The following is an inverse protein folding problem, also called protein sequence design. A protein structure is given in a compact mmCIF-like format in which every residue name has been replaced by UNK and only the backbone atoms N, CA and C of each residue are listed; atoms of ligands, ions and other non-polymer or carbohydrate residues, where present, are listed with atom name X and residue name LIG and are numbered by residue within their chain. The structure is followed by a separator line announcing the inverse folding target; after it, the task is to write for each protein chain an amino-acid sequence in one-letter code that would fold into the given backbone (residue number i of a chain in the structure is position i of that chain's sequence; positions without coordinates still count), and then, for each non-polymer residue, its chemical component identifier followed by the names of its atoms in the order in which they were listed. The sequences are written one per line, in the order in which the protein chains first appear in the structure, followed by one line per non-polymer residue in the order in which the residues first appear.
data_IF_363274430412
#
_entry.id   IF_363274430412
#
_cell.length_a   1.000
_cell.length_b   1.000
_cell.length_c   1.000
_cell.angle_alpha   90.00
_cell.angle_beta   90.00
_cell.angle_gamma   90.00
#
_symmetry.space_group_name_H-M   'P 1'
#
loop_
_entity.id
_entity.type
_entity.pdbx_description
1 polymer ?
#
# COMPACT_ATOMS: atom_id res chain seq x y z
N UNK A 1 33.81 23.74 28.50
CA UNK A 1 32.39 24.50 29.02
C UNK A 1 32.19 23.98 30.24
N UNK A 2 31.86 24.43 31.21
CA UNK A 2 31.18 23.76 32.94
C UNK A 2 29.68 24.15 32.93
N UNK A 3 28.99 22.84 33.05
CA UNK A 3 27.57 22.34 32.85
C UNK A 3 27.66 23.64 33.79
N UNK A 4 27.46 24.33 35.28
CA UNK A 4 27.34 25.29 36.18
C UNK A 4 27.11 26.32 35.46
N UNK A 5 27.65 26.71 34.30
CA UNK A 5 27.43 28.32 33.34
C UNK A 5 25.96 28.12 32.69
N UNK A 6 25.45 27.38 32.31
CA UNK A 6 24.01 27.38 31.80
C UNK A 6 22.88 27.74 32.48
N UNK A 7 21.99 28.51 31.96
CA UNK A 7 20.66 29.10 32.25
C UNK A 7 20.31 27.78 32.17
N UNK A 8 19.10 27.69 33.31
CA UNK A 8 17.56 27.24 33.46
C UNK A 8 16.77 27.06 32.00
N UNK A 9 17.31 27.94 31.05
CA UNK A 9 16.53 27.74 29.91
C UNK A 9 17.15 26.95 28.98
N UNK A 10 18.54 27.26 28.63
CA UNK A 10 19.53 26.49 28.07
C UNK A 10 19.29 25.13 28.57
N UNK A 11 19.22 24.90 29.41
CA UNK A 11 19.18 23.45 30.29
C UNK A 11 17.67 22.62 29.40
N UNK A 12 16.00 23.64 30.05
CA UNK A 12 15.18 23.45 29.08
C UNK A 12 15.54 22.98 28.09
N UNK A 13 15.86 24.04 26.63
CA UNK A 13 16.29 23.90 25.75
C UNK A 13 17.18 22.27 25.07
N UNK A 14 17.97 21.46 26.05
CA UNK A 14 19.10 20.63 26.21
C UNK A 14 18.08 19.58 26.28
N UNK A 15 16.93 19.42 27.63
CA UNK A 15 16.36 18.21 27.60
C UNK A 15 15.32 18.35 26.34
N UNK A 16 14.69 19.36 25.70
CA UNK A 16 13.59 19.35 24.79
C UNK A 16 14.18 18.29 23.45
N UNK A 17 15.57 18.82 23.05
CA UNK A 17 16.36 18.43 22.21
C UNK A 17 17.02 17.39 22.61
N UNK A 18 17.42 16.85 23.64
CA UNK A 18 17.83 15.46 24.03
C UNK A 18 16.05 14.58 23.51
N UNK A 19 15.12 14.55 24.22
CA UNK A 19 13.59 14.40 23.80
C UNK A 19 13.64 14.07 22.57
N UNK A 20 14.34 15.13 21.73
CA UNK A 20 13.59 14.94 20.29
C UNK A 20 14.56 13.92 19.35
N UNK A 21 16.02 13.80 20.11
CA UNK A 21 16.63 13.11 19.53
C UNK A 21 16.63 11.71 19.84
N UNK A 22 16.46 11.39 21.09
CA UNK A 22 15.47 10.10 21.44
C UNK A 22 14.32 9.43 20.80
N UNK A 23 13.64 10.58 20.47
CA UNK A 23 12.47 10.06 19.00
C UNK A 23 13.22 10.04 17.61
N UNK A 24 13.98 10.26 17.44
CA UNK A 24 15.53 9.70 16.19
C UNK A 24 16.15 8.55 16.38
N UNK A 25 15.96 8.17 17.58
CA UNK A 25 16.87 6.94 17.13
C UNK A 25 15.95 5.99 16.56
N UNK A 26 16.87 5.42 15.58
CA UNK A 26 15.61 4.84 14.25
C UNK A 26 15.37 3.24 14.53
N UNK A 27 14.77 3.31 15.79
CA UNK A 27 13.99 1.64 16.19
C UNK A 27 12.73 1.80 15.14
N UNK A 28 12.56 1.23 14.41
CA UNK A 28 11.44 0.21 13.44
C UNK A 28 10.34 0.43 14.41
N UNK A 29 9.35 1.81 13.96
CA UNK A 29 8.40 1.54 14.80
C UNK A 29 7.02 0.83 14.35
N UNK A 30 6.83 0.30 15.41
CA UNK A 30 5.45 -1.23 15.27
C UNK A 30 4.14 -0.53 14.88
N UNK A 31 3.46 -0.96 14.08
CA UNK A 31 2.49 -0.17 13.79
C UNK A 31 1.55 -0.69 15.31
N UNK A 32 0.38 0.31 15.29
CA UNK A 32 -0.59 0.52 16.26
C UNK A 32 -1.32 -1.60 16.63
N UNK A 33 -1.36 -1.71 17.43
CA UNK A 33 -2.04 -2.97 17.77
C UNK A 33 -3.08 -2.96 17.13
N UNK A 34 -4.16 -2.15 16.91
CA UNK A 34 -5.78 -2.05 16.35
C UNK A 34 -6.02 -1.99 14.82
N UNK A 35 -4.77 -1.76 14.27
CA UNK A 35 -4.43 -1.35 13.39
C UNK A 35 -4.02 -2.50 12.30
N UNK A 36 -3.01 -3.10 13.33
CA UNK A 36 -2.17 -4.37 12.78
C UNK A 36 -3.67 -5.91 12.92
N UNK A 37 -4.56 -5.68 13.85
CA UNK A 37 -5.19 -6.84 13.57
C UNK A 37 -6.00 -6.76 13.17
N UNK A 38 -6.72 -5.61 12.66
CA UNK A 38 -7.15 -5.23 11.33
C UNK A 38 -7.09 -5.85 10.21
N UNK A 39 -5.95 -5.84 10.11
CA UNK A 39 -5.00 -6.03 8.39
C UNK A 39 -4.78 -7.96 8.45
N UNK A 40 -4.64 -8.33 9.85
CA UNK A 40 -4.26 -9.79 9.91
C UNK A 40 -5.15 -10.88 10.35
N UNK A 41 -6.39 -10.24 11.32
CA UNK A 41 -7.03 -11.48 11.47
C UNK A 41 -8.55 -11.08 10.59
N UNK A 42 -8.33 -9.92 10.11
CA UNK A 42 -9.53 -9.55 9.22
C UNK A 42 -9.44 -10.87 8.03
N UNK A 43 -10.49 -11.76 7.72
CA UNK A 43 -10.90 -12.69 6.65
C UNK A 43 -10.86 -11.54 5.08
N UNK A 44 -10.16 -12.36 4.12
CA UNK A 44 -10.14 -11.37 3.22
C UNK A 44 -11.37 -10.77 2.34
N UNK A 45 -12.10 -11.64 2.42
CA UNK A 45 -13.60 -11.69 2.18
C UNK A 45 -13.78 -9.97 2.61
N UNK A 46 -13.74 -10.35 4.47
CA UNK A 46 -14.68 -8.79 5.37
C UNK A 46 -13.92 -7.62 4.72
N UNK A 47 -12.77 -8.20 4.39
CA UNK A 47 -11.76 -6.61 4.34
C UNK A 47 -12.61 -6.08 3.31
N UNK A 48 -12.82 -7.16 2.01
CA UNK A 48 -13.02 -6.01 0.56
C UNK A 48 -14.53 -5.62 0.83
N UNK A 49 -15.22 -6.47 1.94
CA UNK A 49 -16.74 -5.37 2.55
C UNK A 49 -16.45 -4.26 2.69
N UNK A 50 -15.27 -4.35 3.59
CA UNK A 50 -14.90 -3.31 4.73
C UNK A 50 -14.29 -2.00 3.88
N UNK A 51 -13.24 -2.10 3.29
CA UNK A 51 -12.90 -1.09 1.99
C UNK A 51 -13.95 -0.95 1.09
N UNK A 52 -14.66 -1.56 0.62
CA UNK A 52 -15.97 -0.95 -0.64
C UNK A 52 -17.06 -0.04 0.63
N UNK A 53 -17.01 -0.29 1.81
CA UNK A 53 -17.88 0.51 2.66
C UNK A 53 -17.32 1.74 3.08
N UNK A 54 -16.07 1.72 3.54
CA UNK A 54 -15.20 3.11 3.63
C UNK A 54 -15.11 3.75 2.68
N UNK A 55 -15.02 2.93 1.11
CA UNK A 55 -14.83 4.41 -0.38
C UNK A 55 -16.38 4.85 -0.05
N UNK A 56 -17.40 4.72 0.64
CA UNK A 56 -18.99 5.14 0.37
C UNK A 56 -19.02 6.32 1.57
N UNK A 57 -18.75 6.17 2.38
CA UNK A 57 -18.66 6.53 3.88
C UNK A 57 -18.03 8.19 3.73
N UNK A 58 -16.87 8.41 2.70
CA UNK A 58 -15.87 9.01 2.51
C UNK A 58 -16.65 10.31 1.82
N UNK A 59 -16.73 11.58 2.09
CA UNK A 59 -16.93 12.94 1.51
C UNK A 59 -16.29 12.99 0.22
N UNK A 60 -17.01 13.66 -1.15
CA UNK A 60 -16.54 13.74 -2.02
C UNK A 60 -16.17 15.34 -2.08
N UNK A 61 -14.68 15.73 -2.49
CA UNK A 61 -14.16 16.63 -2.85
C UNK A 61 -13.78 17.02 -4.25
N UNK A 62 -14.03 18.21 -4.36
CA UNK A 62 -14.19 19.00 -5.79
C UNK A 62 -12.38 19.84 -5.41
N UNK A 63 -11.39 20.13 -6.06
CA UNK A 63 -10.43 20.04 -6.32
C UNK A 63 -9.70 20.71 -7.57
N UNK A 64 -9.69 20.13 -8.43
CA UNK A 64 -9.52 20.12 -10.00
C UNK A 64 -9.09 18.87 -10.57
N UNK A 65 -8.59 18.17 -11.44
CA UNK A 65 -8.36 17.04 -11.61
C UNK A 65 -7.90 16.66 -11.49
N UNK A 66 -7.26 16.29 -10.69
CA UNK A 66 -6.39 15.26 -9.47
C UNK A 66 -7.31 14.99 -8.59
N UNK A 67 -8.22 15.73 -8.59
CA UNK A 67 -9.59 14.73 -7.31
C UNK A 67 -10.64 13.85 -8.25
N UNK A 68 -10.59 14.04 -9.76
CA UNK A 68 -11.18 13.02 -10.58
C UNK A 68 -10.35 11.94 -10.55
N UNK A 69 -11.20 10.97 -10.83
CA UNK A 69 -10.56 9.47 -11.08
C UNK A 69 -10.41 9.77 -12.97
N UNK A 70 -9.04 8.89 -13.27
CA UNK A 70 -8.73 9.11 -14.50
C UNK A 70 -9.41 8.20 -15.30
N UNK A 71 -9.86 8.42 -16.60
CA UNK A 71 -10.02 7.37 -17.75
C UNK A 71 -9.37 7.25 -19.12
N UNK A 72 -9.84 5.98 -19.82
CA UNK A 72 -9.85 6.23 -21.23
C UNK A 72 -10.34 6.58 -22.27
N UNK A 73 -10.27 7.36 -23.24
CA UNK A 73 -11.65 7.88 -24.05
C UNK A 73 -12.04 6.64 -24.66
N UNK A 74 -13.53 6.94 -24.62
CA UNK A 74 -13.79 5.59 -25.35
C UNK A 74 -13.88 4.96 -27.04
N UNK A 75 -13.82 5.86 -27.72
CA UNK A 75 -13.36 5.78 -28.65
C UNK A 75 -12.31 5.02 -29.12
N UNK A 76 -10.92 5.33 -28.41
CA UNK A 76 -9.84 4.37 -28.57
C UNK A 76 -9.86 3.18 -27.32
N UNK A 77 -11.03 2.93 -26.93
CA UNK A 77 -10.76 1.43 -26.31
C UNK A 77 -11.03 0.11 -27.10
N UNK A 78 -11.46 0.16 -28.54
CA UNK A 78 -11.16 -0.91 -29.21
C UNK A 78 -9.94 -1.01 -29.72
N UNK A 79 -9.29 -0.16 -29.88
CA UNK A 79 -8.32 -0.12 -30.55
C UNK A 79 -7.13 -0.26 -29.66
N UNK A 80 -7.05 -0.32 -28.68
CA UNK A 80 -5.87 -0.23 -27.56
C UNK A 80 -6.40 -1.91 -27.04
N UNK A 81 -7.46 -2.50 -26.80
CA UNK A 81 -7.82 -3.83 -27.11
C UNK A 81 -7.70 -4.66 -27.96
N UNK A 82 -7.58 -4.33 -29.33
CA UNK A 82 -7.08 -4.61 -30.53
C UNK A 82 -5.34 -4.81 -30.67
N UNK A 83 -5.22 -3.91 -30.19
CA UNK A 83 -3.20 -3.38 -30.04
C UNK A 83 -2.92 -4.69 -28.97
N UNK A 84 -3.36 -4.31 -27.52
CA UNK A 84 -2.58 -5.17 -26.47
C UNK A 84 -3.55 -5.24 -25.43
N UNK A 85 -4.67 -6.40 -25.26
CA UNK A 85 -5.41 -6.30 -23.89
C UNK A 85 -4.53 -6.47 -22.77
N UNK A 86 -3.37 -6.50 -22.83
CA UNK A 86 -2.53 -6.92 -21.37
C UNK A 86 -2.34 -5.45 -21.48
N UNK A 87 -2.00 -4.80 -22.00
CA UNK A 87 -1.39 -2.95 -21.79
C UNK A 87 -3.29 -2.32 -21.39
N UNK A 88 -4.36 -2.36 -22.16
CA UNK A 88 -5.52 -2.21 -21.83
C UNK A 88 -5.58 -2.60 -20.23
N UNK A 89 -5.70 -3.68 -19.51
CA UNK A 89 -5.72 -4.40 -18.49
C UNK A 89 -4.88 -3.62 -17.36
N UNK A 90 -3.68 -3.43 -17.71
CA UNK A 90 -2.36 -2.57 -17.14
C UNK A 90 -2.82 -0.81 -17.12
N UNK A 91 -3.43 -0.44 -17.81
CA UNK A 91 -3.82 1.20 -17.82
C UNK A 91 -5.11 1.13 -16.65
N UNK A 92 -5.94 0.50 -17.24
CA UNK A 92 -6.98 0.00 -15.87
C UNK A 92 -6.73 -0.19 -14.55
N UNK A 93 -6.14 -0.98 -14.24
CA UNK A 93 -5.41 -1.33 -13.33
C UNK A 93 -4.77 -0.11 -12.32
N UNK A 94 -3.99 0.89 -12.95
CA UNK A 94 -3.51 2.13 -12.60
C UNK A 94 -3.97 3.15 -12.51
N UNK A 95 -5.59 3.12 -13.36
CA UNK A 95 -6.27 3.94 -12.56
C UNK A 95 -6.93 3.46 -11.35
N UNK A 96 -7.04 2.35 -11.49
CA UNK A 96 -8.25 1.83 -10.18
C UNK A 96 -7.14 2.07 -9.24
N UNK A 97 -6.15 2.08 -9.28
CA UNK A 97 -4.84 2.08 -8.15
C UNK A 97 -4.36 3.23 -7.69
N UNK A 98 -4.66 4.63 -8.31
CA UNK A 98 -4.47 5.87 -7.98
C UNK A 98 -6.38 6.69 -7.91
N UNK A 99 -7.00 5.46 -8.53
CA UNK A 99 -8.20 5.60 -7.40
C UNK A 99 -8.34 5.56 -5.90
N UNK A 100 -7.97 4.62 -5.52
CA UNK A 100 -7.69 4.14 -3.86
C UNK A 100 -7.11 5.48 -3.38
N UNK A 101 -5.78 5.70 -3.74
CA UNK A 101 -4.91 6.84 -3.40
C UNK A 101 -5.86 8.05 -3.43
N UNK A 102 -6.92 8.77 -3.95
CA UNK A 102 -7.83 9.52 -3.90
C UNK A 102 -8.40 9.49 -3.02
N UNK A 103 -9.36 8.22 -2.49
CA UNK A 103 -10.48 7.63 -1.65
C UNK A 103 -9.14 8.24 -0.40
N UNK A 104 -8.17 7.50 -0.27
CA UNK A 104 -7.54 7.72 1.17
C UNK A 104 -7.18 9.23 1.04
N UNK A 105 -6.85 10.35 0.60
CA UNK A 105 -6.48 11.55 0.67
C UNK A 105 -7.96 12.12 0.91
N UNK A 106 -9.28 11.68 0.33
CA UNK A 106 -10.47 11.74 0.52
C UNK A 106 -10.55 12.38 1.91
N UNK A 107 -10.02 11.13 2.70
CA UNK A 107 -10.38 10.93 3.87
C UNK A 107 -9.47 11.60 4.71
N UNK A 108 -8.32 11.45 4.31
CA UNK A 108 -7.24 12.36 4.97
C UNK A 108 -8.02 13.99 5.33
N UNK A 109 -8.54 14.32 4.42
CA UNK A 109 -8.64 15.69 4.33
C UNK A 109 -10.49 16.03 4.95
N UNK A 110 -10.60 15.15 5.32
CA UNK A 110 -12.38 14.95 6.32
C UNK A 110 -11.42 14.75 7.82
N UNK A 111 -10.35 14.18 8.01
CA UNK A 111 -9.55 13.73 9.99
C UNK A 111 -8.77 15.51 9.70
N UNK A 112 -8.15 16.20 8.60
CA UNK A 112 -7.76 17.27 8.96
C UNK A 112 -8.72 18.19 8.98
N UNK A 113 -10.44 18.43 8.41
CA UNK A 113 -11.13 19.09 8.64
C UNK A 113 -11.66 19.40 10.27
N UNK A 114 -12.00 18.24 11.11
CA UNK A 114 -12.30 17.97 12.07
C UNK A 114 -11.23 18.84 12.70
N UNK A 115 -10.08 17.80 12.46
CA UNK A 115 -8.71 18.67 13.63
C UNK A 115 -8.79 20.03 13.77
N UNK A 116 -8.39 20.82 12.14
CA UNK A 116 -8.92 22.26 12.03
C UNK A 116 -9.72 22.86 12.58
N UNK A 117 -11.08 22.09 12.40
CA UNK A 117 -12.46 22.54 13.27
C UNK A 117 -11.83 22.28 14.97
N UNK A 118 -11.76 21.90 15.36
CA UNK A 118 -11.46 21.96 17.45
C UNK A 118 -10.27 22.79 17.62
N UNK A 119 -9.48 22.66 16.92
CA UNK A 119 -8.24 23.58 17.31
C UNK A 119 -8.79 25.10 16.86
N UNK A 120 -9.43 25.52 15.97
CA UNK A 120 -9.58 27.12 15.32
C UNK A 120 -10.68 27.43 16.89
N UNK A 121 -11.62 26.55 17.31
CA UNK A 121 -12.26 26.90 18.57
C UNK A 121 -11.45 26.93 19.63
N UNK A 122 -10.51 26.63 19.72
CA UNK A 122 -9.66 26.66 21.02
C UNK A 122 -9.54 25.54 22.06
N UNK A 123 -10.37 24.46 21.36
CA UNK A 123 -10.43 22.81 22.29
C UNK A 123 -11.09 23.13 22.77
N UNK A 124 -12.19 22.04 23.38
CA UNK A 124 -12.99 22.22 24.56
C UNK A 124 -12.76 20.62 25.04
N UNK A 125 -12.82 20.32 26.89
CA UNK A 125 -13.44 19.41 27.09
C UNK A 125 -14.43 18.13 26.57
N UNK A 126 -15.33 18.84 26.04
CA UNK A 126 -16.49 18.70 25.91
C UNK A 126 -15.79 17.66 23.97
N UNK A 127 -14.88 17.81 23.70
CA UNK A 127 -14.63 17.27 22.09
C UNK A 127 -14.13 15.92 22.34
N UNK A 128 -13.83 15.37 23.52
CA UNK A 128 -13.06 13.73 23.36
C UNK A 128 -14.48 12.88 23.20
N UNK A 129 -15.35 12.68 22.53
CA UNK A 129 -16.68 12.42 21.79
C UNK A 129 -15.77 12.40 19.85
N UNK A 130 -15.50 13.49 19.88
CA UNK A 130 -14.95 14.41 18.41
C UNK A 130 -13.85 13.28 18.62
N UNK A 131 -12.73 13.86 18.86
CA UNK A 131 -11.08 13.18 18.94
C UNK A 131 -11.18 11.61 18.86
N UNK A 132 -11.92 10.74 19.63
CA UNK A 132 -12.38 9.62 19.52
C UNK A 132 -13.26 9.19 18.22
N UNK A 133 -13.78 9.86 17.76
CA UNK A 133 -14.33 9.65 16.24
C UNK A 133 -13.36 9.87 14.75
N UNK A 134 -12.39 11.00 15.38
CA UNK A 134 -11.31 11.24 14.53
C UNK A 134 -10.16 10.20 15.01
N UNK A 135 -9.90 9.80 15.60
CA UNK A 135 -9.08 8.48 16.02
C UNK A 135 -9.38 7.49 15.37
N UNK A 136 -10.65 6.75 15.59
CA UNK A 136 -11.46 5.88 14.59
C UNK A 136 -11.29 5.89 13.38
N UNK A 137 -11.59 7.08 12.55
CA UNK A 137 -11.47 7.65 11.02
C UNK A 137 -10.03 7.15 10.64
N UNK A 138 -9.33 8.02 11.25
CA UNK A 138 -7.38 7.89 10.92
C UNK A 138 -6.93 6.29 11.10
N UNK A 139 -7.81 5.36 12.11
CA UNK A 139 -7.09 4.06 12.02
C UNK A 139 -7.93 3.65 10.94
N UNK A 140 -9.69 3.71 10.57
CA UNK A 140 -10.13 3.19 9.31
C UNK A 140 -9.06 3.29 7.93
N UNK A 141 -8.73 4.73 7.97
CA UNK A 141 -8.08 5.06 6.86
C UNK A 141 -6.64 4.20 6.63
N UNK A 142 -6.20 4.21 7.49
CA UNK A 142 -4.85 3.24 7.71
C UNK A 142 -4.68 1.87 7.39
N UNK A 143 -5.95 1.34 7.96
CA UNK A 143 -6.29 0.24 6.99
C UNK A 143 -7.05 -0.18 5.93
N UNK A 144 -7.48 1.12 5.63
CA UNK A 144 -7.89 1.16 4.02
C UNK A 144 -6.47 1.56 3.34
N UNK A 145 -5.47 1.93 3.64
CA UNK A 145 -4.27 2.58 2.93
C UNK A 145 -3.54 1.18 2.73
N UNK A 146 -3.37 0.43 3.90
CA UNK A 146 -2.68 -1.00 3.77
C UNK A 146 -3.02 -2.21 3.43
N UNK A 147 -4.34 -2.01 3.27
CA UNK A 147 -5.12 -3.29 3.32
C UNK A 147 -5.55 -2.95 1.41
N UNK A 148 -5.57 -1.55 0.91
CA UNK A 148 -5.53 -1.57 -0.54
C UNK A 148 -3.90 -1.97 -1.03
N UNK A 149 -3.16 -2.07 -0.33
CA UNK A 149 -1.38 -1.94 -0.71
C UNK A 149 -1.77 -3.21 -1.00
N UNK A 150 -1.79 -4.46 0.26
CA UNK A 150 -2.04 -5.83 0.31
C UNK A 150 -3.01 -6.33 -0.79
N UNK A 151 -4.21 -5.85 -1.28
CA UNK A 151 -4.77 -5.99 -2.42
C UNK A 151 -4.08 -6.02 -3.72
N UNK A 152 -3.11 -5.00 -3.60
CA UNK A 152 -2.61 -4.40 -5.19
C UNK A 152 -1.15 -5.74 -5.29
N UNK A 153 -0.84 -5.78 -4.31
CA UNK A 153 0.42 -7.11 -4.29
C UNK A 153 0.13 -8.32 -4.97
N UNK A 154 -1.17 -8.94 -4.23
CA UNK A 154 -1.67 -9.96 -4.29
C UNK A 154 -2.45 -10.40 -6.21
N UNK A 155 -2.77 -9.07 -6.43
CA UNK A 155 -3.30 -8.64 -7.35
C UNK A 155 -1.87 -8.44 -8.65
N UNK A 156 -0.91 -8.07 -8.59
CA UNK A 156 0.44 -8.20 -9.45
C UNK A 156 1.09 -9.73 -9.40
N UNK A 157 1.18 -10.04 -7.84
CA UNK A 157 1.50 -11.45 -7.76
C UNK A 157 0.75 -12.51 -8.50
N UNK A 158 -0.46 -12.09 -8.81
CA UNK A 158 -1.25 -12.95 -9.57
C UNK A 158 -1.38 -12.85 -11.32
N UNK A 159 -0.85 -11.21 -11.57
CA UNK A 159 -0.59 -10.85 -12.76
C UNK A 159 1.09 -11.37 -13.17
N UNK A 160 1.55 -11.58 -12.70
CA UNK A 160 2.93 -11.68 -12.29
C UNK A 160 3.14 -13.79 -13.42
N UNK A 161 2.11 -14.23 -12.18
CA UNK A 161 1.95 -15.84 -12.56
C UNK A 161 1.30 -16.36 -13.85
N UNK A 162 0.76 -15.42 -14.38
CA UNK A 162 -0.13 -15.68 -15.45
C UNK A 162 0.25 -15.35 -16.60
N UNK A 163 1.31 -14.38 -16.50
CA UNK A 163 2.01 -13.57 -17.31
C UNK A 163 3.35 -14.79 -17.55
N UNK A 164 3.91 -15.32 -17.15
CA UNK A 164 4.74 -16.16 -16.52
C UNK A 164 4.17 -17.88 -16.96
N UNK A 165 2.90 -17.81 -16.88
CA UNK A 165 2.63 -19.42 -17.54
C UNK A 165 2.44 -20.50 -16.42
N UNK A 166 2.56 -19.81 -14.82
CA UNK A 166 3.15 -20.61 -14.11
C UNK A 166 1.75 -21.52 -13.78
N UNK A 167 1.80 -22.78 -13.31
CA UNK A 167 1.24 -23.94 -12.88
C UNK A 167 0.68 -23.52 -11.57
N UNK A 168 -0.99 -23.24 -11.42
CA UNK A 168 -1.80 -23.48 -10.26
C UNK A 168 -0.98 -24.21 -9.10
N UNK A 169 0.07 -25.11 -9.47
CA UNK A 169 0.60 -25.94 -8.08
C UNK A 169 1.51 -24.99 -7.50
N UNK A 170 2.21 -23.66 -7.82
CA UNK A 170 3.78 -22.70 -7.52
C UNK A 170 2.02 -22.35 -6.12
N UNK A 171 1.01 -21.96 -5.87
CA UNK A 171 0.21 -21.49 -4.98
C UNK A 171 0.70 -22.30 -3.93
N UNK A 172 0.82 -23.88 -3.77
CA UNK A 172 1.29 -23.99 -2.52
C UNK A 172 2.85 -24.10 -2.08
N UNK A 173 4.00 -24.00 -2.78
CA UNK A 173 4.75 -23.86 -2.97
C UNK A 173 5.36 -22.70 -2.49
N UNK A 174 4.79 -22.16 -2.52
CA UNK A 174 5.21 -20.21 -2.24
C UNK A 174 4.40 -19.67 -0.80
N UNK A 175 5.03 -20.79 -0.10
CA UNK A 175 4.55 -20.33 1.39
C UNK A 175 5.64 -19.21 2.41
N UNK A 176 5.17 -18.08 2.69
CA UNK A 176 6.19 -17.36 3.33
C UNK A 176 7.36 -17.82 3.86
N UNK A 177 8.68 -17.34 3.75
CA UNK A 177 10.03 -17.58 4.57
C UNK A 177 10.12 -16.09 4.82
N UNK A 178 10.41 -15.92 5.67
CA UNK A 178 10.77 -14.84 6.35
C UNK A 178 12.17 -13.95 5.33
N UNK A 179 11.80 -13.57 4.91
CA UNK A 179 12.59 -12.33 3.38
C UNK A 179 11.97 -11.06 4.39
N UNK A 180 13.67 -10.17 4.31
CA UNK A 180 13.63 -8.95 4.02
C UNK A 180 12.81 -8.31 3.44
N UNK A 181 12.04 -8.87 1.90
CA UNK A 181 11.27 -8.24 0.98
C UNK A 181 10.22 -9.12 0.39
N UNK A 182 9.10 -8.67 0.73
CA UNK A 182 8.17 -9.42 -0.34
C UNK A 182 8.27 -9.72 -1.33
N UNK A 183 9.12 -10.81 -2.07
CA UNK A 183 8.80 -10.99 -3.31
C UNK A 183 7.50 -11.58 -3.95
N UNK A 184 7.68 -11.77 -5.09
CA UNK A 184 6.52 -11.53 -6.11
C UNK A 184 6.06 -13.66 -5.65
N UNK A 185 7.54 -14.23 -5.58
CA UNK A 185 7.40 -15.56 -5.56
C UNK A 185 8.56 -15.93 -4.23
N UNK A 186 8.45 -16.99 -3.47
CA UNK A 186 9.82 -17.47 -2.68
C UNK A 186 10.57 -17.73 -3.26
N UNK A 187 12.09 -17.86 -3.06
CA UNK A 187 13.34 -18.58 -3.85
C UNK A 187 13.29 -20.01 -3.75
N UNK A 188 12.56 -21.18 -2.93
CA UNK A 188 11.81 -22.09 -3.20
C UNK A 188 10.98 -22.35 -4.05
N UNK A 189 10.17 -21.52 -4.86
CA UNK A 189 8.97 -21.28 -5.43
C UNK A 189 9.72 -21.47 -6.86
N UNK A 190 10.60 -20.03 -6.90
CA UNK A 190 11.35 -19.76 -8.19
C UNK A 190 11.94 -20.93 -8.46
N UNK A 191 12.75 -21.88 -7.72
CA UNK A 191 13.53 -23.08 -7.86
C UNK A 191 13.21 -23.83 -8.35
N UNK A 192 11.64 -23.98 -8.03
CA UNK A 192 10.81 -25.45 -7.99
C UNK A 192 10.37 -25.23 -9.80
N UNK A 193 9.86 -23.39 -9.99
CA UNK A 193 9.17 -23.62 -11.35
C UNK A 193 10.69 -23.33 -12.42
N UNK A 194 12.06 -23.47 -11.95
CA UNK A 194 12.85 -23.86 -12.76
C UNK A 194 13.13 -25.28 -13.15
N UNK A 195 13.20 -25.54 -11.78
CA UNK A 195 13.37 -27.44 -12.07
C UNK A 195 12.10 -27.83 -12.97
N UNK A 196 11.05 -27.44 -12.86
CA UNK A 196 9.97 -28.08 -13.57
C UNK A 196 9.60 -27.71 -14.82
N UNK A 197 10.48 -26.23 -15.44
CA UNK A 197 10.51 -25.80 -16.89
C UNK A 197 11.32 -27.00 -17.32
N UNK A 198 10.86 -27.95 -18.89
CA UNK A 198 11.61 -28.25 -19.06
C UNK A 198 12.61 -27.77 -19.76
N UNK A 199 13.97 -28.24 -19.86
CA UNK A 199 15.24 -27.81 -20.26
C UNK A 199 15.21 -27.92 -21.65
N UNK A 200 15.16 -27.10 -22.57
CA UNK A 200 14.86 -27.07 -23.69
C UNK A 200 16.41 -27.06 -24.22
N UNK A 201 16.12 -28.64 -24.59
CA UNK A 201 17.31 -28.92 -25.66
C UNK A 201 16.96 -28.97 -27.06
N UNK A 202 17.68 -27.92 -27.51
CA UNK A 202 17.84 -27.27 -28.98
C UNK A 202 18.45 -26.13 -28.75
N UNK A 203 19.69 -26.02 -28.25
CA UNK A 203 20.90 -25.26 -29.09
C UNK A 203 21.43 -26.61 -29.72
N UNK A 204 21.23 -26.78 -31.35
CA UNK A 204 21.64 -27.52 -32.57
C UNK A 204 23.05 -26.90 -32.63
N UNK A 205 23.78 -27.88 -32.66
CA UNK A 205 25.28 -28.04 -33.13
C UNK A 205 25.52 -28.47 -34.13
N UNK A 206 25.20 -28.52 -34.96
CA UNK A 206 25.62 -29.11 -36.53
C UNK A 206 25.45 -28.14 -37.92
N UNK A 207 26.19 -27.20 -38.04
CA UNK A 207 26.36 -26.59 -39.02
C UNK A 207 27.91 -27.69 -39.57
N UNK A 208 27.16 -28.82 -40.17
CA UNK A 208 28.42 -29.49 -41.00
C UNK A 208 27.75 -29.32 -42.39
N UNK A 209 29.09 -28.64 -42.88
CA UNK A 209 28.96 -28.92 -44.31
C UNK A 209 28.90 -29.49 -44.67
N UNK A 210 28.52 -30.01 -45.70
CA UNK A 210 28.87 -31.10 -46.90
C UNK A 210 28.85 -30.37 -48.20
N UNK A 211 30.12 -30.33 -48.70
CA UNK A 211 30.21 -30.25 -50.11
C UNK A 211 30.01 -29.81 -51.10
#
# INVERSE_FOLDING_TARGET
MDINELSTEQIQELLELARRIKLQDEEDTELPEAIFQDLETTSKTTMEKNLKRFTKDIKSYTGGKWTQSGAINKEFIPELKRRSIDVHTAIQARYKDADKLRQAARAATEIYEDLHFIINRGGDPSDEEYLVNILERSRRLAVYAFGSGKTIDAETKETIRKTLRLPTAVRYIDVEEDEEKDLAFSPKAVKEIFDARPKDSNTDPDQSTNQ
#
